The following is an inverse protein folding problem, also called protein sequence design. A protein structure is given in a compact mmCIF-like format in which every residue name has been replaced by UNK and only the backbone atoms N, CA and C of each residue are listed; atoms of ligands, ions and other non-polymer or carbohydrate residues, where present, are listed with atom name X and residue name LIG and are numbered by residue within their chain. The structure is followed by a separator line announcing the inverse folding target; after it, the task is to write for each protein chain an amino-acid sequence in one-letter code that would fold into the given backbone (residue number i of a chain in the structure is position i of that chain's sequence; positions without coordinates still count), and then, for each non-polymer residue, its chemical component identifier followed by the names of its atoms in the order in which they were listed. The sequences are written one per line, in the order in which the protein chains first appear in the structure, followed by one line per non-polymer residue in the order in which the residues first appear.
data_IF_236917475571
#
_entry.id   IF_236917475571
#
_cell.length_a   1.000
_cell.length_b   1.000
_cell.length_c   1.000
_cell.angle_alpha   90.00
_cell.angle_beta   90.00
_cell.angle_gamma   90.00
#
_symmetry.space_group_name_H-M   'P 1'
#
loop_
_entity.id
_entity.type
_entity.pdbx_description
1 polymer ?
#
# COMPACT_ATOMS: atom_id res chain seq x y z
N UNK A 1 -1.70 -10.89 6.93
CA UNK A 1 -2.88 -10.13 8.00
C UNK A 1 -3.76 -10.72 8.69
N UNK A 2 -3.97 -10.27 9.85
CA UNK A 2 -4.60 -11.43 10.89
C UNK A 2 -6.22 -10.82 11.00
N UNK A 3 -6.88 -11.97 10.89
CA UNK A 3 -8.71 -11.74 10.63
C UNK A 3 -9.23 -10.55 11.20
N UNK A 4 -8.46 -10.21 12.85
CA UNK A 4 -8.92 -9.23 13.59
C UNK A 4 -8.64 -8.01 12.73
N UNK A 5 -7.70 -7.93 11.67
CA UNK A 5 -7.20 -6.70 11.32
C UNK A 5 -8.03 -6.51 9.84
N UNK A 6 -8.38 -7.49 9.42
CA UNK A 6 -8.68 -7.52 7.94
C UNK A 6 -10.39 -7.00 8.50
N UNK A 7 -10.75 -7.66 9.44
CA UNK A 7 -12.17 -7.00 9.74
C UNK A 7 -12.17 -5.82 10.15
N UNK A 8 -11.56 -5.08 10.72
CA UNK A 8 -11.14 -3.61 10.84
C UNK A 8 -10.51 -2.87 9.90
N UNK A 9 -10.64 -3.42 9.04
CA UNK A 9 -9.78 -2.74 7.40
C UNK A 9 -11.11 -2.60 6.65
N UNK A 10 -12.06 -3.31 6.45
CA UNK A 10 -13.53 -3.73 6.07
C UNK A 10 -14.45 -3.04 6.53
N UNK A 11 -14.37 -2.75 7.83
CA UNK A 11 -15.21 -1.82 8.45
C UNK A 11 -14.93 -0.32 7.75
N UNK A 12 -13.59 -0.24 8.05
CA UNK A 12 -13.40 1.47 7.85
C UNK A 12 -13.41 1.70 6.06
N UNK A 13 -13.21 0.77 5.42
CA UNK A 13 -13.51 0.61 4.05
C UNK A 13 -14.79 1.22 3.94
N UNK A 14 -15.64 0.40 4.77
CA UNK A 14 -17.49 0.46 4.18
C UNK A 14 -17.51 2.25 5.21
N UNK A 15 -17.04 2.34 6.25
CA UNK A 15 -17.17 3.67 6.89
C UNK A 15 -16.69 5.06 5.92
N UNK A 16 -15.89 4.61 4.95
CA UNK A 16 -15.81 5.74 4.12
C UNK A 16 -16.08 5.41 2.50
N UNK A 17 -17.07 5.12 2.30
CA UNK A 17 -18.09 4.33 1.32
C UNK A 17 -16.52 4.32 -0.04
N UNK A 18 -15.97 3.29 0.51
CA UNK A 18 -14.65 3.05 -0.19
C UNK A 18 -14.89 1.11 -0.37
N UNK A 19 -14.13 0.76 -1.43
CA UNK A 19 -13.52 -0.41 -1.44
C UNK A 19 -12.18 -0.45 -0.85
N UNK A 20 -12.04 -1.35 -0.49
CA UNK A 20 -10.93 -2.05 1.05
C UNK A 20 -9.61 -2.01 -0.13
N UNK A 21 -9.80 -2.32 -1.35
CA UNK A 21 -8.98 -2.19 -2.11
C UNK A 21 -8.23 -0.62 -2.18
N UNK A 22 -9.27 0.29 -2.71
CA UNK A 22 -9.38 1.81 -2.95
C UNK A 22 -8.40 2.44 -1.39
N UNK A 23 -8.81 1.75 -0.52
CA UNK A 23 -8.31 2.09 0.82
C UNK A 23 -6.99 2.30 1.09
N UNK A 24 -6.32 0.63 -0.07
CA UNK A 24 -4.80 0.45 0.02
C UNK A 24 -4.43 1.14 -0.71
N UNK A 25 -5.16 1.59 -2.18
CA UNK A 25 -3.93 2.28 -2.66
C UNK A 25 -3.76 3.48 -2.12
N UNK A 26 -4.51 4.86 -1.61
CA UNK A 26 -4.79 5.87 -0.57
C UNK A 26 -3.94 5.57 0.15
N UNK A 27 -3.56 4.25 1.06
CA UNK A 27 -2.64 4.23 1.85
C UNK A 27 -1.04 4.27 1.17
N UNK A 28 -1.10 3.34 0.13
CA UNK A 28 0.26 3.38 -0.34
C UNK A 28 0.71 5.03 -0.96
N UNK A 29 0.08 5.00 -1.88
CA UNK A 29 0.02 6.45 -2.37
C UNK A 29 0.47 7.59 -1.16
N UNK A 30 -0.07 7.24 -0.04
CA UNK A 30 0.37 8.33 0.95
C UNK A 30 1.87 7.58 1.92
N UNK A 31 2.26 6.95 1.28
CA UNK A 31 3.98 6.36 1.85
C UNK A 31 4.90 7.54 1.51
N UNK A 32 6.12 7.25 2.30
CA UNK A 32 6.87 8.33 1.69
C UNK A 32 7.81 7.23 0.60
N UNK A 33 7.79 8.16 -0.61
CA UNK A 33 8.99 7.45 -1.71
C UNK A 33 10.11 6.94 -0.92
N UNK A 34 10.45 6.02 -0.53
CA UNK A 34 11.53 5.48 -0.61
C UNK A 34 12.00 5.48 -2.14
N UNK A 35 12.92 6.33 -2.15
CA UNK A 35 13.74 6.21 -3.27
C UNK A 35 14.81 5.26 -3.29
N UNK A 36 14.74 4.08 -4.08
CA UNK A 36 14.93 2.79 -3.99
C UNK A 36 16.14 3.73 -5.51
N UNK A 37 16.91 4.76 -4.35
CA UNK A 37 17.85 5.20 -5.32
C UNK A 37 19.01 4.01 -5.22
N UNK A 38 19.91 2.92 -5.60
CA UNK A 38 21.02 3.17 -6.34
C UNK A 38 21.22 1.44 -6.96
N UNK A 39 20.77 0.85 -6.20
CA UNK A 39 20.93 -0.83 -6.49
C UNK A 39 20.41 -1.58 -7.64
N UNK A 40 19.94 -1.26 -8.63
CA UNK A 40 18.69 -1.64 -9.63
C UNK A 40 19.71 -0.68 -10.93
N UNK A 41 19.84 0.11 -10.84
CA UNK A 41 21.27 0.68 -11.66
C UNK A 41 22.12 -0.14 -12.47
N UNK A 42 22.61 -1.24 -11.65
CA UNK A 42 24.65 -1.72 -11.67
C UNK A 42 24.17 -3.26 -12.86
N UNK A 43 22.76 -3.47 -13.00
CA UNK A 43 22.18 -4.51 -13.53
C UNK A 43 21.63 -4.33 -15.08
N UNK A 44 22.27 -2.77 -15.60
CA UNK A 44 21.87 -2.64 -16.98
C UNK A 44 23.15 -2.44 -17.44
N UNK A 45 24.38 -2.50 -17.55
CA UNK A 45 25.38 -2.06 -17.90
C UNK A 45 26.52 -3.43 -17.51
N UNK A 46 25.93 -4.79 -17.87
CA UNK A 46 26.67 -5.88 -17.15
C UNK A 46 26.51 -7.00 -19.32
#
# INVERSE_FOLDING_TARGET
MSERRLNKLRLYAASKDKTMTAILEDLIDSLPSEEIDKSLAVLKDS
#
